data_IF_327045221746
#
_entry.id   IF_327045221746
#
_cell.length_a   1.000
_cell.length_b   1.000
_cell.length_c   1.000
_cell.angle_alpha   90.00
_cell.angle_beta   90.00
_cell.angle_gamma   90.00
#
_symmetry.space_group_name_H-M   'P 1'
#
loop_
_entity.id
_entity.type
_entity.pdbx_description
1 polymer ?
#
# COMPACT_ATOMS: atom_id res chain seq x y z
N UNK A 1 -24.72 37.55 5.70
CA UNK A 1 -24.84 36.49 5.18
C UNK A 1 -23.37 35.94 5.09
N UNK A 2 -22.93 35.22 5.89
CA UNK A 2 -21.68 34.56 6.52
C UNK A 2 -21.79 33.09 5.05
N UNK A 3 -20.84 33.35 3.81
CA UNK A 3 -20.74 32.30 3.09
C UNK A 3 -19.46 31.83 4.04
N UNK A 4 -19.94 30.80 4.47
CA UNK A 4 -19.16 29.32 5.21
C UNK A 4 -18.26 28.70 3.83
N UNK A 5 -17.40 29.07 3.64
CA UNK A 5 -16.21 28.51 3.17
C UNK A 5 -15.63 27.16 3.64
N UNK A 6 -16.58 26.14 3.07
CA UNK A 6 -15.75 25.20 3.39
C UNK A 6 -14.63 24.59 3.02
N UNK A 7 -13.10 24.81 3.64
CA UNK A 7 -11.86 24.40 2.88
C UNK A 7 -12.47 22.56 3.27
N UNK A 8 -11.81 22.04 2.37
CA UNK A 8 -11.83 20.38 2.51
C UNK A 8 -10.84 20.71 3.57
N UNK A 9 -10.76 19.31 4.34
CA UNK A 9 -9.70 18.78 5.05
C UNK A 9 -8.75 17.94 4.16
N UNK A 10 -7.52 17.94 3.94
CA UNK A 10 -6.89 16.79 3.03
C UNK A 10 -5.92 16.17 3.73
N UNK A 11 -6.06 15.26 4.34
CA UNK A 11 -4.87 14.98 5.01
C UNK A 11 -3.83 14.38 4.32
N UNK A 12 -2.87 14.84 4.76
CA UNK A 12 -1.18 14.33 4.65
C UNK A 12 -0.77 13.07 5.05
N UNK A 13 -0.78 12.21 4.14
CA UNK A 13 -0.15 10.92 4.86
C UNK A 13 0.60 10.56 3.81
N UNK A 14 2.69 10.78 4.29
CA UNK A 14 3.01 10.17 3.89
C UNK A 14 3.09 8.95 4.75
N UNK A 15 3.34 8.19 4.48
CA UNK A 15 3.20 6.59 4.91
C UNK A 15 3.92 5.51 4.37
N UNK A 16 5.34 6.31 3.27
CA UNK A 16 6.37 5.18 2.63
C UNK A 16 7.41 4.80 3.51
N UNK A 17 7.51 5.16 5.10
CA UNK A 17 8.60 4.90 5.85
C UNK A 17 7.70 3.80 6.83
N UNK A 18 6.85 3.68 6.51
CA UNK A 18 6.16 2.84 7.74
C UNK A 18 5.74 1.07 7.15
N UNK A 19 5.58 1.17 6.15
CA UNK A 19 5.86 -0.14 5.68
C UNK A 19 6.79 -1.35 5.44
N UNK A 20 7.89 -0.49 5.27
CA UNK A 20 9.23 -1.36 5.62
C UNK A 20 9.80 -1.80 6.87
N UNK A 21 9.30 -1.02 8.12
CA UNK A 21 9.49 -1.46 9.14
C UNK A 21 8.38 -2.40 9.78
N UNK A 22 7.19 -2.13 9.17
CA UNK A 22 6.42 -2.80 10.05
C UNK A 22 6.17 -4.52 9.00
N UNK A 23 6.95 -4.26 7.98
CA UNK A 23 7.18 -5.60 7.16
C UNK A 23 8.44 -6.53 8.08
N UNK A 24 9.36 -5.45 8.60
CA UNK A 24 10.30 -6.52 8.86
C UNK A 24 10.36 -7.08 10.61
N UNK A 25 9.00 -6.74 11.27
CA UNK A 25 8.53 -6.65 12.48
C UNK A 25 7.61 -7.86 12.24
N UNK A 26 6.56 -8.01 11.15
CA UNK A 26 5.75 -9.07 11.33
C UNK A 26 6.54 -10.02 10.55
N UNK A 27 7.21 -10.08 9.78
CA UNK A 27 7.84 -11.26 9.59
C UNK A 27 9.41 -11.72 10.40
N UNK A 28 9.74 -11.11 11.26
CA UNK A 28 10.33 -11.44 13.03
C UNK A 28 9.23 -12.06 14.02
N UNK A 29 8.56 -11.25 13.93
CA UNK A 29 7.30 -11.84 15.06
C UNK A 29 6.46 -12.73 14.92
N UNK A 30 6.79 -13.13 13.46
CA UNK A 30 5.44 -14.34 12.71
C UNK A 30 4.56 -13.90 12.60
N UNK A 31 3.92 -12.95 13.29
CA UNK A 31 2.33 -12.93 12.57
C UNK A 31 1.79 -12.70 11.30
N UNK A 32 1.26 -13.68 11.06
CA UNK A 32 0.75 -13.56 9.68
C UNK A 32 -0.31 -13.13 8.99
N UNK A 33 -1.13 -12.32 9.90
CA UNK A 33 -2.10 -10.72 9.68
C UNK A 33 -1.65 -10.02 9.35
N UNK A 34 -0.15 -9.79 10.52
CA UNK A 34 0.26 -8.06 10.42
C UNK A 34 1.31 -8.40 9.08
N UNK A 35 1.90 -9.30 8.90
CA UNK A 35 2.71 -9.84 7.29
C UNK A 35 1.11 -9.76 6.00
N UNK A 36 0.09 -10.23 6.26
CA UNK A 36 -0.78 -10.20 5.15
C UNK A 36 -1.15 -8.54 5.10
N UNK A 37 -1.20 -7.75 6.03
CA UNK A 37 -1.74 -6.35 5.95
C UNK A 37 -0.67 -5.22 5.50
N UNK A 38 0.26 -6.01 5.90
CA UNK A 38 1.66 -4.81 5.13
C UNK A 38 2.00 -5.42 4.07
N UNK A 39 1.82 -6.62 3.49
CA UNK A 39 1.63 -6.62 2.33
C UNK A 39 0.55 -5.90 1.22
N UNK A 40 -0.92 -5.87 1.87
CA UNK A 40 -1.94 -4.94 1.41
C UNK A 40 -1.81 -3.67 1.65
N UNK A 41 -0.83 -3.06 2.10
CA UNK A 41 -0.38 -1.42 2.26
C UNK A 41 0.58 -1.22 1.28
N UNK A 42 1.45 -2.39 0.85
CA UNK A 42 2.54 -2.36 0.04
C UNK A 42 1.37 -2.43 -1.62
N UNK A 43 0.52 -2.95 -2.13
CA UNK A 43 -0.09 -3.04 -2.92
C UNK A 43 -0.70 -1.89 -3.23
N UNK A 44 -1.81 -1.19 -2.51
CA UNK A 44 -1.97 0.40 -2.30
C UNK A 44 -1.36 1.39 -2.78
N UNK A 45 -0.17 1.29 -2.55
CA UNK A 45 0.96 1.87 -2.37
C UNK A 45 1.42 1.93 -4.03
N UNK A 46 1.43 0.61 -4.55
CA UNK A 46 1.82 0.26 -6.39
C UNK A 46 0.45 0.75 -6.66
N UNK A 47 -0.45 0.60 -6.77
CA UNK A 47 -1.94 1.11 -7.62
C UNK A 47 -1.40 2.59 -7.42
N UNK A 48 -1.43 3.22 -6.56
CA UNK A 48 -1.56 4.81 -6.29
C UNK A 48 -0.10 4.79 -7.15
N UNK A 49 0.87 4.65 -7.62
CA UNK A 49 1.65 4.56 -8.55
C UNK A 49 1.58 4.34 -9.45
N UNK A 50 0.95 3.48 -9.82
CA UNK A 50 0.39 3.01 -11.20
C UNK A 50 -0.52 3.80 -11.61
N UNK A 51 -1.80 4.30 -11.09
CA UNK A 51 -2.78 5.64 -11.44
C UNK A 51 -1.64 6.72 -11.87
N UNK A 52 -0.75 7.34 -11.21
CA UNK A 52 0.02 8.42 -11.24
C UNK A 52 0.62 8.43 -12.36
N UNK A 53 1.21 7.08 -12.70
CA UNK A 53 2.33 6.55 -14.34
C UNK A 53 1.49 7.06 -15.30
N UNK A 54 -0.07 6.34 -15.54
CA UNK A 54 -1.27 5.95 -16.50
C UNK A 54 -1.58 7.65 -17.01
N UNK A 55 -1.80 8.25 -15.56
CA UNK A 55 -2.02 9.72 -15.98
C UNK A 55 -1.57 10.79 -16.95
N UNK A 56 0.07 10.31 -16.40
CA UNK A 56 1.26 10.85 -17.46
C UNK A 56 1.24 10.64 -18.34
N UNK A 57 0.73 9.73 -18.87
CA UNK A 57 0.53 9.17 -20.39
C UNK A 57 -0.73 9.66 -20.81
N UNK A 58 -1.61 10.28 -20.58
CA UNK A 58 -2.55 10.77 -21.16
C UNK A 58 -3.11 11.86 -21.51
N UNK A 59 -1.64 12.94 -21.03
CA UNK A 59 -1.12 14.26 -21.54
C UNK A 59 -2.30 15.08 -19.89
N UNK A 60 -1.39 15.90 -19.72
CA UNK A 60 -1.98 17.23 -19.06
C UNK A 60 -3.22 18.02 -19.58
N UNK A 61 -4.02 17.76 -19.55
CA UNK A 61 -5.31 19.03 -20.02
C UNK A 61 -5.10 20.31 -19.82
N UNK A 62 -5.75 20.81 -19.34
CA UNK A 62 -6.05 22.01 -18.11
C UNK A 62 -6.17 21.60 -16.41
N UNK A 63 -4.89 21.49 -16.15
CA UNK A 63 -4.72 21.31 -14.91
C UNK A 63 -4.27 21.96 -13.76
N UNK A 64 -5.32 22.14 -12.54
CA UNK A 64 -5.36 23.14 -11.51
C UNK A 64 -4.97 22.40 -10.21
N UNK A 65 -4.46 23.16 -9.55
CA UNK A 65 -4.31 22.92 -8.01
C UNK A 65 -5.14 22.13 -7.84
N UNK A 66 -6.20 22.39 -7.28
CA UNK A 66 -7.29 21.58 -6.97
C UNK A 66 -7.96 20.31 -7.24
N UNK A 67 -7.92 20.21 -8.82
CA UNK A 67 -8.22 19.01 -9.39
C UNK A 67 -6.52 18.14 -9.25
N UNK A 68 -5.95 18.45 -9.23
CA UNK A 68 -4.46 17.77 -8.87
C UNK A 68 -4.59 16.92 -7.61
N UNK A 69 -4.90 18.00 -6.25
CA UNK A 69 -4.86 17.71 -5.25
C UNK A 69 -6.21 16.35 -4.84
N UNK A 70 -7.37 16.67 -5.81
CA UNK A 70 -8.48 15.55 -5.40
C UNK A 70 -8.54 14.36 -6.15
N UNK A 71 -7.76 13.92 -7.36
CA UNK A 71 -7.26 13.28 -8.03
C UNK A 71 -6.52 12.33 -7.88
N UNK A 72 -5.28 13.55 -6.49
CA UNK A 72 -4.42 12.90 -5.58
C UNK A 72 -5.49 11.59 -4.33
N UNK A 73 -6.26 12.07 -4.04
CA UNK A 73 -7.46 11.62 -2.77
C UNK A 73 -7.66 10.65 -3.59
N UNK A 74 -8.73 10.80 -4.75
CA UNK A 74 -9.48 10.01 -5.45
C UNK A 74 -8.40 8.67 -5.42
N UNK A 75 -7.39 8.82 -6.09
CA UNK A 75 -6.21 7.56 -6.03
C UNK A 75 -6.22 6.65 -4.91
N UNK A 76 -5.80 7.72 -3.72
CA UNK A 76 -5.58 6.93 -2.52
C UNK A 76 -6.36 6.24 -2.66
N UNK A 77 -8.24 6.26 -2.12
CA UNK A 77 -8.77 6.05 -1.79
C UNK A 77 -9.39 4.60 -2.59
N UNK A 78 -8.86 4.88 -4.03
CA UNK A 78 -9.43 3.33 -5.16
C UNK A 78 -8.38 2.84 -5.27
N UNK A 79 -6.68 2.99 -4.65
CA UNK A 79 -5.82 2.15 -4.05
C UNK A 79 -6.21 1.49 -2.75
N UNK A 80 -6.50 2.42 -2.07
CA UNK A 80 -6.86 1.32 -0.50
C UNK A 80 -8.30 0.58 -0.69
N UNK A 81 -8.95 0.71 -1.24
CA UNK A 81 -10.35 0.01 -1.38
C UNK A 81 -9.68 -1.43 -2.71
N UNK A 82 -9.12 -0.75 -3.62
CA UNK A 82 -8.71 -1.69 -4.25
C UNK A 82 -7.42 -2.92 -3.72
N UNK A 83 -6.88 -2.76 -2.52
CA UNK A 83 -6.09 -3.52 -1.97
C UNK A 83 -6.71 -4.40 -0.86
N UNK A 84 -7.88 -4.16 -0.01
CA UNK A 84 -8.46 -4.60 0.86
C UNK A 84 -9.34 -5.76 0.09
N UNK A 85 -9.67 -5.70 -1.22
CA UNK A 85 -10.52 -6.18 -1.78
C UNK A 85 -10.14 -7.38 -2.71
N UNK A 86 -10.55 -7.67 -3.86
CA UNK A 86 -9.48 -9.22 -4.74
C UNK A 86 -8.77 -7.68 -5.43
N UNK A 87 -7.69 -7.03 -4.97
CA UNK A 87 -6.37 -6.23 -5.89
C UNK A 87 -6.09 -6.92 -7.03
N UNK A 88 -4.90 -6.48 -7.53
CA UNK A 88 -4.27 -7.35 -8.45
C UNK A 88 -3.55 -8.38 -8.26
N UNK A 89 -3.88 -8.80 -6.83
CA UNK A 89 -3.16 -9.92 -6.76
C UNK A 89 -1.46 -9.89 -6.01
N UNK A 90 -1.02 -8.69 -5.89
CA UNK A 90 0.45 -8.55 -5.90
C UNK A 90 0.57 -9.14 -4.61
N UNK A 91 -0.04 -8.30 -3.39
CA UNK A 91 0.12 -8.41 -2.03
C UNK A 91 -0.15 -10.14 -1.61
N UNK A 92 -0.83 -10.95 -2.28
CA UNK A 92 -0.85 -12.55 -2.25
C UNK A 92 0.15 -13.14 -2.87
N UNK A 93 0.97 -12.88 -3.85
CA UNK A 93 2.41 -13.28 -4.41
C UNK A 93 3.27 -12.77 -3.29
N UNK A 94 3.75 -11.67 -3.24
CA UNK A 94 4.54 -11.53 -1.77
C UNK A 94 3.97 -12.36 -0.62
N UNK A 95 2.79 -12.11 0.11
CA UNK A 95 2.70 -12.81 1.39
C UNK A 95 3.23 -14.75 1.22
N UNK A 96 2.27 -15.05 -0.58
CA UNK A 96 3.05 -16.45 -0.20
C UNK A 96 4.67 -16.69 -0.59
N UNK A 97 5.55 -15.82 -1.26
CA UNK A 97 7.15 -15.56 -1.17
C UNK A 97 7.34 -15.64 0.65
N UNK A 98 7.13 -14.70 1.33
CA UNK A 98 7.07 -14.08 2.65
C UNK A 98 7.38 -15.79 3.44
N UNK A 99 6.05 -15.78 3.30
CA UNK A 99 5.60 -17.13 4.23
C UNK A 99 6.08 -18.53 3.52
N UNK A 100 6.62 -18.37 2.78
CA UNK A 100 7.35 -19.99 1.86
C UNK A 100 9.10 -19.85 2.44
N UNK A 101 9.66 -18.53 2.55
CA UNK A 101 10.68 -18.27 2.99
C UNK A 101 10.71 -18.54 4.55
N UNK A 102 9.67 -18.10 5.20
CA UNK A 102 9.46 -18.03 6.71
C UNK A 102 9.38 -19.45 7.44
N UNK A 103 8.74 -20.68 6.23
CA UNK A 103 8.81 -21.67 6.36
C UNK A 103 9.99 -22.55 6.42
N UNK A 104 10.79 -22.58 4.82
CA UNK A 104 12.23 -22.99 5.31
C UNK A 104 12.59 -22.43 6.06
N UNK A 105 13.22 -21.72 6.65
CA UNK A 105 14.12 -20.93 7.79
C UNK A 105 13.55 -21.76 8.77
N UNK A 106 12.56 -22.13 8.97
CA UNK A 106 11.87 -22.89 10.60
C UNK A 106 12.25 -24.33 10.49
N UNK A 107 12.60 -25.14 8.92
CA UNK A 107 12.80 -26.53 8.75
C UNK A 107 14.64 -26.06 9.21
N UNK A 108 15.19 -25.41 8.55
CA UNK A 108 16.68 -25.34 8.62
C UNK A 108 16.87 -25.10 10.24
N UNK A 109 16.27 -24.40 10.79
CA UNK A 109 16.86 -24.46 12.61
C UNK A 109 16.17 -25.57 13.17
N UNK A 110 15.33 -26.19 12.38
CA UNK A 110 15.18 -27.38 13.48
C UNK A 110 16.41 -28.65 13.28
N UNK A 111 16.39 -29.19 11.55
CA UNK A 111 18.06 -29.92 12.02
C UNK A 111 18.75 -29.58 12.01
N UNK A 112 19.52 -28.55 11.85
CA UNK A 112 20.76 -28.36 12.76
C UNK A 112 20.59 -28.32 14.61
N UNK A 113 19.46 -28.36 15.00
CA UNK A 113 19.24 -28.60 16.88
C UNK A 113 19.17 -30.07 16.85
N UNK A 114 19.41 -31.19 16.08
CA UNK A 114 19.80 -32.55 16.31
C UNK A 114 20.89 -33.20 15.92
#
# INVERSE_FOLDING_TARGET
MEINSYTPYIPSTNNSSLTQSKLEKAYTEKDDQELREACQEFEATFINMLFKEMRKTVGSGDSNFALDTYQQMFDEEIANSASKGNGIGIADMMYNQLASKLNNTYKSTKEEAK
#
